data_IF_856450612099
#
_entry.id   IF_856450612099
#
_cell.length_a   1.000
_cell.length_b   1.000
_cell.length_c   1.000
_cell.angle_alpha   90.00
_cell.angle_beta   90.00
_cell.angle_gamma   90.00
#
_symmetry.space_group_name_H-M   'P 1'
#
loop_
_entity.id
_entity.type
_entity.pdbx_description
1 polymer ?
#
# COMPACT_ATOMS: atom_id res chain seq x y z
N UNK A 1 -12.64 -60.86 13.77
CA UNK A 1 -13.56 -61.05 13.15
C UNK A 1 -14.56 -59.95 13.43
N UNK A 2 -15.60 -59.79 11.95
CA UNK A 2 -16.88 -58.83 12.21
C UNK A 2 -16.27 -56.97 11.31
N UNK A 3 -17.05 -57.30 10.30
CA UNK A 3 -17.70 -56.06 9.32
C UNK A 3 -18.71 -54.94 9.96
N UNK A 4 -18.75 -54.17 9.05
CA UNK A 4 -20.08 -53.48 8.82
C UNK A 4 -20.74 -52.27 9.34
N UNK A 5 -21.10 -51.41 8.70
CA UNK A 5 -22.06 -50.98 7.20
C UNK A 5 -21.21 -49.79 7.47
N UNK A 6 -21.18 -49.33 6.05
CA UNK A 6 -22.29 -48.68 4.72
C UNK A 6 -22.91 -47.88 4.84
N UNK A 7 -23.75 -46.45 4.87
CA UNK A 7 -24.84 -46.06 4.19
C UNK A 7 -24.31 -44.77 3.23
N UNK A 8 -24.40 -45.08 2.47
CA UNK A 8 -24.58 -43.35 1.71
C UNK A 8 -26.27 -43.44 1.41
N UNK A 9 -26.47 -42.14 1.24
CA UNK A 9 -28.14 -41.79 0.69
C UNK A 9 -27.83 -39.93 0.47
N UNK A 10 -27.22 -39.26 -0.61
CA UNK A 10 -27.88 -38.66 -1.54
C UNK A 10 -29.51 -38.29 -1.21
N UNK A 11 -30.10 -37.35 -1.63
CA UNK A 11 -31.47 -36.75 -2.32
C UNK A 11 -31.11 -35.19 -2.51
N UNK A 12 -31.13 -35.26 -4.47
CA UNK A 12 -31.30 -33.67 -4.88
C UNK A 12 -31.82 -32.69 -5.37
N UNK A 13 -32.18 -31.83 -5.56
CA UNK A 13 -32.78 -31.20 -6.46
C UNK A 13 -33.39 -29.50 -5.56
N UNK A 14 -33.62 -28.50 -6.34
CA UNK A 14 -33.24 -28.12 -7.96
C UNK A 14 -33.28 -26.43 -7.66
N UNK A 15 -32.49 -25.83 -8.25
CA UNK A 15 -32.33 -25.45 -9.68
C UNK A 15 -33.28 -23.84 -10.14
N UNK A 16 -32.15 -22.87 -10.00
CA UNK A 16 -32.09 -21.67 -11.22
C UNK A 16 -33.35 -21.16 -11.30
N UNK A 17 -32.77 -19.41 -12.47
CA UNK A 17 -31.56 -19.14 -12.34
C UNK A 17 -32.18 -17.73 -12.36
N UNK A 18 -30.66 -16.39 -12.58
CA UNK A 18 -30.98 -15.72 -13.17
C UNK A 18 -29.51 -14.52 -13.64
N UNK A 19 -28.91 -14.44 -14.65
CA UNK A 19 -27.67 -14.24 -14.73
C UNK A 19 -28.53 -12.14 -15.30
N UNK A 20 -27.54 -11.29 -14.74
CA UNK A 20 -27.39 -10.14 -15.50
C UNK A 20 -26.02 -9.44 -15.16
N UNK A 21 -24.87 -9.34 -16.16
CA UNK A 21 -23.44 -8.98 -16.50
C UNK A 21 -23.60 -7.32 -16.14
N UNK A 22 -23.54 -6.44 -15.62
CA UNK A 22 -23.33 -5.11 -15.60
C UNK A 22 -21.99 -4.50 -16.38
N UNK A 23 -21.92 -4.57 -17.13
CA UNK A 23 -20.60 -3.53 -17.95
C UNK A 23 -19.92 -2.46 -16.98
N UNK A 24 -18.35 -3.01 -17.12
CA UNK A 24 -17.90 -1.84 -16.99
C UNK A 24 -17.58 -0.98 -17.63
N UNK A 25 -17.99 0.49 -17.75
CA UNK A 25 -17.88 1.31 -18.34
C UNK A 25 -16.39 1.47 -18.47
N UNK A 26 -16.08 1.88 -20.19
CA UNK A 26 -14.89 2.17 -21.12
C UNK A 26 -14.32 3.48 -21.04
N UNK A 27 -12.74 3.31 -20.39
CA UNK A 27 -12.37 4.31 -20.58
C UNK A 27 -12.60 5.52 -22.09
N UNK A 28 -12.70 6.41 -21.33
CA UNK A 28 -12.81 8.17 -22.38
C UNK A 28 -11.97 8.29 -22.21
N UNK A 29 -11.06 8.33 -23.55
CA UNK A 29 -9.84 9.20 -23.59
C UNK A 29 -10.19 10.82 -23.96
N UNK A 30 -9.80 11.46 -22.51
CA UNK A 30 -9.95 13.08 -22.91
C UNK A 30 -8.81 13.40 -23.24
N UNK A 31 -9.05 13.82 -24.64
CA UNK A 31 -7.85 14.36 -25.18
C UNK A 31 -8.46 16.01 -25.34
N UNK A 32 -7.69 16.36 -24.42
CA UNK A 32 -7.77 18.04 -24.67
C UNK A 32 -6.44 18.63 -25.62
N UNK A 33 -6.93 19.37 -26.82
CA UNK A 33 -5.97 20.38 -27.39
C UNK A 33 -5.57 21.43 -26.78
N UNK A 34 -4.46 21.94 -26.78
CA UNK A 34 -3.43 23.22 -26.23
C UNK A 34 -3.52 23.75 -27.68
N UNK A 35 -3.68 24.88 -27.67
CA UNK A 35 -3.17 25.70 -29.00
C UNK A 35 -1.65 26.21 -28.71
N UNK A 36 -1.15 26.14 -29.97
CA UNK A 36 0.32 26.66 -30.43
C UNK A 36 0.57 27.83 -29.71
N UNK A 37 0.91 27.87 -28.99
CA UNK A 37 1.77 29.08 -28.07
C UNK A 37 3.44 29.44 -28.92
N UNK A 38 3.54 30.24 -28.80
CA UNK A 38 4.62 30.75 -29.48
C UNK A 38 5.87 30.39 -29.32
N UNK A 39 6.89 29.93 -29.60
CA UNK A 39 8.31 29.42 -29.42
C UNK A 39 9.09 31.45 -29.30
N UNK A 40 9.27 31.78 -28.14
CA UNK A 40 10.30 33.04 -27.62
C UNK A 40 10.74 32.40 -27.14
N UNK A 41 12.42 32.14 -28.02
CA UNK A 41 13.25 32.07 -27.55
C UNK A 41 14.01 33.23 -26.66
N UNK A 42 14.22 33.28 -25.63
CA UNK A 42 15.12 34.25 -24.75
C UNK A 42 16.39 33.79 -24.42
N UNK A 43 16.90 34.17 -25.59
CA UNK A 43 18.82 33.77 -24.97
C UNK A 43 19.19 34.64 -23.82
N UNK A 44 19.33 33.86 -22.81
CA UNK A 44 20.76 34.91 -22.14
C UNK A 44 21.45 33.58 -21.19
N UNK A 45 22.49 33.22 -21.75
CA UNK A 45 23.80 32.38 -21.43
C UNK A 45 23.88 32.85 -19.94
N UNK A 46 23.48 32.09 -19.16
CA UNK A 46 24.47 32.10 -17.89
C UNK A 46 25.18 30.98 -17.70
N UNK A 47 26.18 30.91 -17.59
CA UNK A 47 27.39 29.54 -17.09
C UNK A 47 26.98 28.73 -16.65
N UNK A 48 26.72 27.50 -16.84
CA UNK A 48 26.35 26.24 -16.13
C UNK A 48 27.38 26.26 -14.58
N UNK A 49 26.89 26.37 -13.54
CA UNK A 49 27.22 26.32 -12.23
C UNK A 49 27.86 24.47 -12.64
N UNK A 50 28.42 23.93 -11.75
CA UNK A 50 28.66 22.32 -11.95
C UNK A 50 27.31 22.23 -11.37
N UNK A 51 26.42 21.51 -11.25
CA UNK A 51 25.15 21.10 -11.40
C UNK A 51 25.70 19.64 -9.98
N UNK A 52 26.05 20.07 -9.20
CA UNK A 52 26.10 18.66 -8.21
C UNK A 52 24.58 18.63 -8.13
N UNK A 53 24.16 17.28 -8.18
CA UNK A 53 22.91 16.55 -8.57
C UNK A 53 22.64 16.87 -6.57
N UNK A 54 22.01 17.80 -6.41
CA UNK A 54 21.34 17.53 -4.76
C UNK A 54 20.43 16.08 -4.87
N UNK A 55 20.57 15.41 -4.20
CA UNK A 55 20.37 14.56 -3.94
C UNK A 55 18.70 14.39 -4.03
N UNK A 56 17.58 14.68 -5.00
CA UNK A 56 17.13 14.86 -4.71
C UNK A 56 15.92 14.67 -3.28
N UNK A 57 15.93 15.14 -2.47
CA UNK A 57 14.81 14.28 -1.55
C UNK A 57 13.91 13.37 -2.16
N UNK A 58 13.65 12.14 -1.74
CA UNK A 58 12.03 11.75 -2.29
C UNK A 58 11.33 12.24 -2.07
N UNK A 59 9.87 12.88 -2.73
CA UNK A 59 8.92 13.36 -2.27
C UNK A 59 8.54 12.58 -1.01
N UNK A 60 8.42 13.88 -0.18
CA UNK A 60 7.65 13.30 0.73
C UNK A 60 6.49 12.73 0.44
N UNK A 61 6.21 11.72 1.47
CA UNK A 61 4.95 10.92 0.87
C UNK A 61 3.94 12.10 1.63
N UNK A 62 2.88 13.04 0.69
CA UNK A 62 1.58 13.80 1.00
C UNK A 62 0.99 12.86 1.58
N UNK A 63 0.94 12.33 3.12
CA UNK A 63 0.02 11.82 3.68
C UNK A 63 -0.31 12.44 4.99
N UNK A 64 -1.49 12.25 5.75
CA UNK A 64 -2.08 12.81 6.55
C UNK A 64 -0.82 12.58 7.81
N UNK A 65 -0.86 13.62 8.80
CA UNK A 65 0.30 12.94 9.57
C UNK A 65 -0.17 12.25 10.86
N UNK A 66 -1.54 12.23 10.73
CA UNK A 66 -2.25 10.65 11.87
C UNK A 66 -1.64 9.10 11.02
N UNK A 67 -0.92 9.06 9.89
CA UNK A 67 -0.26 7.90 9.51
C UNK A 67 0.66 7.83 9.98
N UNK A 68 1.67 8.52 10.29
CA UNK A 68 3.07 8.55 11.26
C UNK A 68 3.72 8.31 10.11
N UNK A 69 3.61 8.58 8.35
CA UNK A 69 4.32 7.82 7.52
C UNK A 69 5.55 8.47 7.29
N UNK A 70 6.81 7.45 6.80
CA UNK A 70 7.86 7.83 6.82
C UNK A 70 8.86 6.76 5.63
N UNK A 71 9.49 7.99 4.91
CA UNK A 71 9.57 6.91 3.52
C UNK A 71 11.35 6.50 4.26
N UNK A 72 11.19 5.31 3.36
CA UNK A 72 12.73 4.32 3.55
C UNK A 72 13.19 4.01 4.91
N UNK A 73 11.93 4.03 5.78
CA UNK A 73 11.77 3.99 7.08
C UNK A 73 10.71 2.27 7.27
N UNK A 74 11.13 1.72 8.19
CA UNK A 74 10.81 0.07 8.94
C UNK A 74 10.71 0.90 10.28
N UNK A 75 8.92 1.05 10.65
CA UNK A 75 8.62 1.46 11.93
C UNK A 75 8.61 0.48 12.58
N UNK A 76 9.10 0.62 13.81
CA UNK A 76 9.18 -0.70 15.29
C UNK A 76 7.81 -0.95 15.51
N UNK A 77 7.33 -1.92 16.28
CA UNK A 77 5.98 -2.36 16.79
C UNK A 77 5.67 -3.60 16.83
N UNK A 78 4.86 -4.23 17.65
CA UNK A 78 4.01 -5.58 17.16
C UNK A 78 3.15 -5.82 16.06
N UNK A 79 3.49 -6.65 15.30
CA UNK A 79 2.76 -7.20 13.77
C UNK A 79 1.40 -7.47 14.26
N UNK A 80 0.31 -6.36 13.88
CA UNK A 80 -1.12 -6.98 14.24
C UNK A 80 -1.73 -7.52 12.87
N UNK A 81 -1.34 -7.33 11.69
CA UNK A 81 -1.55 -7.68 10.14
C UNK A 81 -0.19 -7.99 9.52
N UNK A 82 0.06 -9.26 9.29
CA UNK A 82 1.30 -9.41 8.49
C UNK A 82 1.19 -9.11 6.51
N UNK A 83 2.27 -8.13 6.27
CA UNK A 83 2.24 -8.06 4.77
C UNK A 83 2.18 -9.15 3.73
N UNK A 84 2.86 -10.27 4.15
CA UNK A 84 2.96 -11.26 3.40
C UNK A 84 1.79 -11.78 2.92
N UNK A 85 0.59 -11.62 3.74
CA UNK A 85 -0.70 -12.01 3.15
C UNK A 85 -1.90 -10.58 3.47
N UNK A 86 -1.18 -9.52 2.93
CA UNK A 86 -2.24 -8.31 3.35
C UNK A 86 -1.30 -7.34 2.46
N UNK A 87 -1.41 -7.15 0.53
CA UNK A 87 -0.90 -6.32 -0.07
C UNK A 87 -1.86 -5.32 -0.35
N UNK A 88 -1.22 -4.14 -0.16
CA UNK A 88 -1.88 -2.52 -0.64
C UNK A 88 -1.71 -2.09 -2.25
N UNK A 89 -2.36 -1.33 -2.89
CA UNK A 89 -1.33 -0.81 -4.13
C UNK A 89 -0.20 0.58 -3.76
N UNK A 90 -0.71 1.22 -2.14
CA UNK A 90 0.31 2.34 -1.94
C UNK A 90 -0.02 2.61 -0.80
N UNK A 91 0.93 3.60 -0.41
CA UNK A 91 0.96 3.75 0.90
C UNK A 91 0.00 4.42 1.81
N UNK A 92 -1.29 5.13 0.94
CA UNK A 92 -2.52 5.82 1.80
C UNK A 92 -3.26 4.52 1.76
N UNK A 93 -3.25 3.89 1.30
CA UNK A 93 -4.33 2.69 1.03
C UNK A 93 -3.90 1.85 2.53
N UNK A 94 -2.52 1.44 2.22
CA UNK A 94 -1.83 0.96 3.94
C UNK A 94 -2.27 1.69 4.68
N UNK A 95 -1.85 3.12 5.15
CA UNK A 95 -3.19 4.06 6.43
C UNK A 95 -4.52 3.25 6.25
N UNK A 96 -5.10 4.10 5.83
CA UNK A 96 -6.45 3.60 5.78
C UNK A 96 -6.34 2.35 6.46
N UNK A 97 -6.22 0.98 6.04
CA UNK A 97 -6.44 -0.65 6.57
C UNK A 97 -5.64 0.11 8.01
N UNK A 98 -4.70 0.54 8.34
CA UNK A 98 -3.90 0.55 9.77
C UNK A 98 -5.54 1.67 10.79
N UNK A 99 -6.11 2.52 9.93
CA UNK A 99 -7.21 3.62 10.47
C UNK A 99 -8.35 2.09 10.99
N UNK A 100 -8.95 1.51 9.56
CA UNK A 100 -9.98 0.61 9.82
C UNK A 100 -9.74 -0.51 10.79
N UNK A 101 -8.35 -1.01 10.77
CA UNK A 101 -7.88 -1.88 11.57
C UNK A 101 -8.04 -1.56 13.25
N UNK A 102 -7.76 -0.66 13.42
CA UNK A 102 -7.81 0.32 15.07
C UNK A 102 -8.91 0.34 15.73
N UNK A 103 -10.30 1.16 14.54
CA UNK A 103 -11.34 1.06 14.76
C UNK A 103 -11.98 -0.65 14.92
N UNK A 104 -12.21 -1.18 14.42
CA UNK A 104 -12.25 -3.10 14.43
C UNK A 104 -12.02 -2.97 15.41
N UNK A 105 -10.35 -3.13 16.20
CA UNK A 105 -9.98 -3.91 17.20
C UNK A 105 -9.38 -3.26 17.86
N UNK A 106 -10.19 -2.12 18.96
CA UNK A 106 -9.71 -1.52 20.18
C UNK A 106 -9.20 -1.89 21.02
N UNK A 107 -8.69 -3.59 21.42
CA UNK A 107 -8.03 -3.66 22.20
C UNK A 107 -6.69 -4.32 21.78
N UNK A 108 -6.27 -4.23 20.54
CA UNK A 108 -4.95 -4.33 20.31
C UNK A 108 -5.02 -3.13 18.52
N UNK A 109 -5.18 -2.23 18.82
CA UNK A 109 -5.47 -1.19 17.72
C UNK A 109 -3.86 -1.00 16.27
N UNK A 110 -4.04 -0.80 15.26
CA UNK A 110 -2.98 -0.82 14.26
C UNK A 110 -2.52 0.77 15.04
N UNK A 111 -1.56 1.72 15.24
CA UNK A 111 -1.02 3.02 15.24
C UNK A 111 0.29 3.52 14.10
N UNK A 112 0.71 2.60 13.94
CA UNK A 112 1.80 2.52 12.95
C UNK A 112 1.65 1.52 11.33
N UNK A 113 2.29 2.03 10.71
CA UNK A 113 1.86 0.53 9.86
C UNK A 113 3.72 1.00 8.51
N UNK A 114 4.24 -0.14 7.82
CA UNK A 114 4.96 -0.30 6.65
C UNK A 114 4.40 -0.66 5.48
N UNK A 115 4.56 0.22 4.41
CA UNK A 115 4.39 -0.10 2.78
C UNK A 115 5.33 -0.13 2.18
N UNK A 116 5.79 -1.73 1.31
CA UNK A 116 6.90 -1.68 0.25
C UNK A 116 5.95 -1.62 -1.08
N UNK A 117 6.56 0.11 -1.27
CA UNK A 117 5.90 0.59 -2.75
C UNK A 117 7.11 0.88 -3.50
N UNK A 118 8.07 0.66 -3.80
CA UNK A 118 9.38 0.59 -4.17
C UNK A 118 9.28 -0.53 -5.21
N UNK A 119 9.38 -0.20 -6.48
CA UNK A 119 9.61 -1.67 -7.33
C UNK A 119 11.13 -2.38 -7.54
N UNK A 120 12.42 -1.70 -7.23
CA UNK A 120 13.14 -1.31 -7.46
C UNK A 120 13.93 -2.05 -6.56
N UNK A 121 13.48 -1.54 -4.97
CA UNK A 121 13.79 -1.97 -3.50
C UNK A 121 13.13 -3.13 -2.92
N UNK A 122 11.85 -3.37 -3.68
CA UNK A 122 10.90 -4.28 -2.53
C UNK A 122 10.92 -5.38 -2.98
N UNK A 123 11.20 -5.85 -4.40
CA UNK A 123 11.49 -7.78 -4.56
C UNK A 123 10.29 -8.50 -4.66
N UNK A 124 10.14 -9.14 -3.83
CA UNK A 124 9.25 -10.15 -3.61
C UNK A 124 7.80 -9.38 -2.27
N UNK A 125 8.62 -8.71 -2.02
CA UNK A 125 7.72 -8.00 -0.83
C UNK A 125 6.89 -6.63 -1.72
N UNK A 126 6.93 -6.39 -3.20
CA UNK A 126 6.17 -5.33 -3.41
C UNK A 126 4.34 -5.47 -3.06
N UNK A 127 4.55 -4.44 -2.73
CA UNK A 127 2.84 -4.33 -2.44
C UNK A 127 2.64 -4.83 -0.82
N UNK A 128 3.43 -5.33 0.08
CA UNK A 128 3.23 -5.70 1.47
C UNK A 128 2.81 -4.58 2.29
N UNK A 129 1.78 -4.91 2.75
CA UNK A 129 1.18 -3.23 4.36
C UNK A 129 1.21 -4.51 5.19
N UNK A 130 2.40 -4.06 6.36
CA UNK A 130 2.23 -4.41 7.68
C UNK A 130 1.42 -3.47 8.61
N UNK A 131 0.70 -4.28 9.26
CA UNK A 131 -0.40 -3.12 10.03
C UNK A 131 0.70 -3.43 11.27
N UNK A 132 1.09 -2.37 12.42
CA UNK A 132 1.83 -2.69 13.72
C UNK A 132 1.02 -2.01 14.96
N UNK A 133 1.06 -2.32 15.96
CA UNK A 133 0.69 -1.50 17.30
C UNK A 133 2.85 -1.26 17.89
N UNK A 134 2.50 0.04 18.45
CA UNK A 134 3.54 0.84 19.27
C UNK A 134 3.39 1.80 19.98
N UNK A 135 3.49 1.58 21.54
CA UNK A 135 3.58 2.71 22.19
C UNK A 135 3.91 3.86 22.18
N UNK A 136 4.65 4.16 21.02
CA UNK A 136 4.57 5.79 21.18
C UNK A 136 5.03 5.52 18.68
N UNK A 137 4.11 6.12 18.27
CA UNK A 137 4.31 6.19 16.94
C UNK A 137 4.75 6.87 16.79
N UNK A 138 5.71 8.36 16.89
CA UNK A 138 6.37 9.49 17.05
C UNK A 138 7.65 8.98 17.06
N UNK A 139 7.92 7.93 18.09
CA UNK A 139 9.62 7.13 18.27
C UNK A 139 9.62 7.54 16.90
N UNK A 140 11.54 7.80 17.26
CA UNK A 140 12.31 7.53 15.92
C UNK A 140 12.79 6.33 15.89
N UNK A 141 12.76 6.19 14.46
CA UNK A 141 13.48 4.55 14.12
C UNK A 141 14.65 4.38 14.94
N UNK A 142 14.68 3.28 15.42
CA UNK A 142 15.64 2.96 16.25
C UNK A 142 17.04 2.46 15.17
N UNK A 143 18.11 3.55 15.12
CA UNK A 143 18.94 2.94 14.88
C UNK A 143 19.79 1.93 15.42
N UNK A 144 19.20 0.45 14.69
CA UNK A 144 19.59 -0.77 14.96
C UNK A 144 20.73 -1.16 15.45
N UNK A 145 20.14 -2.37 16.58
CA UNK A 145 21.62 -2.73 17.86
C UNK A 145 20.98 -3.86 17.86
N UNK A 146 20.78 -4.88 16.78
CA UNK A 146 20.38 -6.52 17.74
C UNK A 146 21.02 -6.91 17.66
N UNK A 147 21.85 -6.75 19.16
CA UNK A 147 22.71 -7.76 19.99
C UNK A 147 21.98 -8.99 20.17
N UNK A 148 22.67 -10.41 20.08
CA UNK A 148 22.17 -11.46 20.09
C UNK A 148 23.17 -12.37 19.96
#
# INVERSE_FOLDING_TARGET
ASQSQREAVDASAAVAPAATPAAAPKLAEQQQAVPALTHEVSTTAALPAPFTPLLQAPPALNLPAKCHAREHTELEGTVVQWGSSHKKPDAASCCDACEAHAAANPSRPCNVWVHCGDEALCGSKLGECWLKQTPDPSEAPSRGGGSK
#
